data_IF_071241329672
#
_entry.id   IF_071241329672
#
_cell.length_a   1.000
_cell.length_b   1.000
_cell.length_c   1.000
_cell.angle_alpha   90.00
_cell.angle_beta   90.00
_cell.angle_gamma   90.00
#
_symmetry.space_group_name_H-M   'P 1'
#
loop_
_entity.id
_entity.type
_entity.pdbx_description
1 polymer ?
#
# COMPACT_ATOMS: atom_id res chain seq x y z
N UNK A 1 -8.94 -0.30 -36.38
CA UNK A 1 -8.43 0.90 -36.44
C UNK A 1 -7.59 1.42 -35.24
N UNK A 2 -5.57 1.09 -35.30
CA UNK A 2 -5.27 1.96 -34.13
C UNK A 2 -4.82 3.27 -34.47
N UNK A 3 -5.03 4.05 -33.61
CA UNK A 3 -5.32 5.60 -33.36
C UNK A 3 -3.41 5.92 -33.36
N UNK A 4 -2.90 6.87 -33.78
CA UNK A 4 -1.63 7.14 -34.26
C UNK A 4 -0.81 7.41 -33.42
N UNK A 5 0.28 6.77 -33.33
CA UNK A 5 1.41 6.45 -32.60
C UNK A 5 1.58 7.98 -31.63
N UNK A 6 1.41 9.09 -32.52
CA UNK A 6 1.20 10.77 -31.82
C UNK A 6 0.53 10.78 -30.71
N UNK A 7 -0.70 10.00 -31.01
CA UNK A 7 -1.81 10.17 -30.11
C UNK A 7 -1.73 9.36 -29.23
N UNK A 8 -0.88 8.18 -29.21
CA UNK A 8 -0.06 7.35 -27.85
C UNK A 8 0.72 7.94 -27.13
N UNK A 9 1.83 8.49 -27.83
CA UNK A 9 2.69 9.55 -26.81
C UNK A 9 2.05 10.80 -26.27
N UNK A 10 0.93 11.33 -26.75
CA UNK A 10 0.17 12.75 -26.07
C UNK A 10 -0.50 12.21 -24.64
N UNK A 11 -1.36 11.09 -24.97
CA UNK A 11 -1.73 10.51 -23.82
C UNK A 11 -0.64 9.82 -22.57
N UNK A 12 0.34 9.36 -23.14
CA UNK A 12 1.38 8.88 -22.21
C UNK A 12 1.94 10.22 -21.23
N UNK A 13 1.74 10.57 -21.92
CA UNK A 13 2.93 12.44 -21.52
C UNK A 13 2.01 12.73 -20.20
N UNK A 14 0.84 12.90 -20.54
CA UNK A 14 -0.39 13.51 -19.75
C UNK A 14 -0.68 12.32 -18.81
N UNK A 15 -0.43 11.14 -18.97
CA UNK A 15 -0.82 9.80 -17.22
C UNK A 15 0.41 10.41 -17.26
N UNK A 16 1.91 10.18 -17.19
CA UNK A 16 3.22 10.67 -16.55
C UNK A 16 2.99 12.03 -15.80
N UNK A 17 2.99 12.86 -16.52
CA UNK A 17 2.22 14.19 -15.13
C UNK A 17 1.15 13.96 -14.46
N UNK A 18 0.01 13.26 -14.97
CA UNK A 18 -1.03 13.12 -13.69
C UNK A 18 -0.40 12.34 -12.63
N UNK A 19 0.21 11.39 -13.15
CA UNK A 19 0.55 10.33 -11.83
C UNK A 19 1.63 11.25 -10.95
N UNK A 20 2.52 11.91 -11.69
CA UNK A 20 3.43 13.02 -10.79
C UNK A 20 2.70 14.02 -9.96
N UNK A 21 1.85 14.56 -10.38
CA UNK A 21 0.86 15.36 -9.47
C UNK A 21 -0.01 14.57 -8.53
N UNK A 22 -0.67 13.70 -8.88
CA UNK A 22 -1.21 12.76 -7.91
C UNK A 22 -0.63 12.70 -6.57
N UNK A 23 0.90 11.73 -7.30
CA UNK A 23 1.67 11.10 -5.99
C UNK A 23 1.62 12.37 -5.09
N UNK A 24 2.53 13.31 -5.54
CA UNK A 24 2.54 14.72 -4.94
C UNK A 24 1.67 14.90 -4.11
N UNK A 25 0.25 15.03 -4.09
CA UNK A 25 -1.10 15.76 -3.70
C UNK A 25 -0.98 14.36 -2.55
N UNK A 26 -0.82 13.20 -2.64
CA UNK A 26 -0.71 12.15 -1.57
C UNK A 26 0.36 11.99 -0.64
N UNK A 27 1.56 12.36 -1.08
CA UNK A 27 2.62 12.55 -0.23
C UNK A 27 2.19 13.89 0.95
N UNK A 28 1.57 14.51 0.00
CA UNK A 28 1.39 15.90 0.89
C UNK A 28 0.09 15.76 1.91
N UNK A 29 -1.12 14.88 2.03
CA UNK A 29 -2.22 14.79 2.35
C UNK A 29 -1.85 13.77 3.42
N UNK A 30 -0.82 13.11 3.51
CA UNK A 30 -0.43 12.16 4.24
C UNK A 30 0.31 13.04 5.14
N UNK A 31 1.52 13.66 4.68
CA UNK A 31 2.50 14.50 5.55
C UNK A 31 1.42 15.64 6.93
N UNK A 32 0.12 16.12 6.06
CA UNK A 32 -0.62 16.91 6.82
C UNK A 32 -1.40 15.91 8.10
N UNK A 33 -1.94 14.81 7.27
CA UNK A 33 -2.44 14.28 8.64
C UNK A 33 -1.24 13.39 9.59
N UNK A 34 -0.46 13.08 8.95
CA UNK A 34 0.41 12.65 10.41
C UNK A 34 0.89 13.59 11.40
N UNK A 35 1.57 14.69 11.07
CA UNK A 35 1.64 15.75 11.95
C UNK A 35 0.61 15.88 12.68
N UNK A 36 -0.84 16.19 12.22
CA UNK A 36 -1.73 16.50 12.93
C UNK A 36 -2.16 15.25 13.94
N UNK A 37 -1.86 14.04 13.72
CA UNK A 37 -2.01 12.62 14.76
C UNK A 37 -0.94 13.09 15.76
N UNK A 38 0.30 13.20 15.17
CA UNK A 38 1.62 13.23 15.89
C UNK A 38 1.19 14.37 16.89
N UNK A 39 1.18 15.37 16.82
CA UNK A 39 0.61 16.40 17.82
C UNK A 39 -0.48 15.89 19.16
N UNK A 40 -1.61 15.25 18.23
CA UNK A 40 -2.64 14.81 19.44
C UNK A 40 -2.47 13.61 20.32
N UNK A 41 -1.74 12.20 19.47
CA UNK A 41 -1.09 11.24 20.28
C UNK A 41 -0.35 11.72 21.21
N UNK A 42 0.73 13.17 21.39
CA UNK A 42 1.67 13.22 21.99
C UNK A 42 0.90 14.35 23.50
N UNK A 43 -0.16 14.95 23.34
CA UNK A 43 -1.34 15.40 23.91
C UNK A 43 -2.01 14.07 24.91
N UNK A 44 -2.23 13.03 24.78
CA UNK A 44 -2.97 11.68 25.35
C UNK A 44 -2.28 11.25 26.38
N UNK A 45 -0.94 11.35 26.60
CA UNK A 45 -0.61 10.63 27.48
C UNK A 45 -0.64 10.10 29.10
N UNK A 46 -1.30 11.49 28.82
CA UNK A 46 -1.79 11.38 30.16
C UNK A 46 -3.12 11.15 31.08
N UNK A 47 -3.74 9.87 29.65
CA UNK A 47 -4.72 9.23 30.39
C UNK A 47 -4.89 8.11 29.75
N UNK A 48 -3.74 7.52 29.60
CA UNK A 48 -3.32 6.04 29.58
C UNK A 48 -2.44 5.94 27.83
N UNK A 49 -1.96 5.09 27.40
CA UNK A 49 -1.19 4.53 26.48
C UNK A 49 -2.18 3.79 25.57
N UNK A 50 -3.15 3.43 26.04
CA UNK A 50 -4.25 2.40 24.97
C UNK A 50 -4.96 3.20 24.40
N UNK A 51 -5.23 4.49 24.66
CA UNK A 51 -6.10 5.52 23.54
C UNK A 51 -5.03 6.07 23.30
N UNK A 52 -3.59 6.59 23.17
CA UNK A 52 -3.32 6.83 22.46
C UNK A 52 -2.88 5.73 21.24
N UNK A 53 -2.56 4.77 21.39
CA UNK A 53 -2.80 3.59 20.35
C UNK A 53 -3.94 3.82 19.63
N UNK A 54 -5.29 3.86 20.15
CA UNK A 54 -6.55 4.00 19.29
C UNK A 54 -6.58 5.18 18.58
N UNK A 55 -6.31 6.02 19.08
CA UNK A 55 -6.28 7.50 18.59
C UNK A 55 -5.13 7.73 17.06
N UNK A 56 -3.88 7.12 17.46
CA UNK A 56 -3.04 6.49 15.95
C UNK A 56 -3.67 5.49 15.12
N UNK A 57 -4.34 4.60 15.56
CA UNK A 57 -4.26 3.69 14.86
C UNK A 57 -6.11 3.80 13.56
N UNK A 58 -6.91 4.95 14.38
CA UNK A 58 -7.92 4.88 13.83
C UNK A 58 -7.61 6.24 12.68
N UNK A 59 -6.37 7.38 13.32
CA UNK A 59 -5.65 7.77 11.58
C UNK A 59 -5.24 7.47 10.70
N UNK A 60 -4.08 6.11 11.38
CA UNK A 60 -3.69 5.49 10.23
C UNK A 60 -4.41 4.46 9.57
N UNK A 61 -5.97 4.20 9.88
CA UNK A 61 -7.01 3.98 8.95
C UNK A 61 -7.38 4.86 8.13
N UNK A 62 -7.48 6.16 8.57
CA UNK A 62 -8.35 7.29 7.54
C UNK A 62 -7.06 7.46 6.96
N UNK A 63 -6.00 7.49 7.04
CA UNK A 63 -4.94 7.52 5.97
C UNK A 63 -4.83 6.49 4.66
N UNK A 64 -5.01 5.26 5.16
CA UNK A 64 -5.40 3.83 4.36
C UNK A 64 -6.39 4.05 3.57
N UNK A 65 -7.99 4.73 4.00
CA UNK A 65 -8.76 4.47 3.14
C UNK A 65 -8.21 5.63 2.39
N UNK A 66 -8.21 6.83 2.73
CA UNK A 66 -7.56 7.96 1.74
C UNK A 66 -6.74 7.76 0.83
N UNK A 67 -5.83 6.90 0.79
CA UNK A 67 -5.00 6.58 -0.20
C UNK A 67 -5.96 5.13 -1.06
N UNK A 68 -6.28 4.54 -0.33
CA UNK A 68 -6.94 3.40 -1.42
C UNK A 68 -8.41 3.96 -2.24
N UNK A 69 -9.26 4.87 -1.57
CA UNK A 69 -10.25 5.40 -2.27
C UNK A 69 -10.24 6.81 -2.93
N UNK A 70 -8.84 7.51 -2.91
CA UNK A 70 -8.47 8.49 -4.14
C UNK A 70 -7.88 7.46 -4.69
N UNK A 71 -6.92 6.92 -4.71
CA UNK A 71 -6.46 6.10 -5.64
C UNK A 71 -6.93 5.64 -6.82
N UNK A 72 -8.23 5.39 -6.51
CA UNK A 72 -9.03 4.56 -7.36
C UNK A 72 -10.05 5.71 -8.09
N UNK A 73 -10.68 6.77 -6.86
CA UNK A 73 -10.96 7.77 -7.42
C UNK A 73 -10.42 8.53 -8.42
N UNK A 74 -9.15 9.14 -8.30
CA UNK A 74 -8.09 9.79 -8.77
C UNK A 74 -8.02 9.09 -10.34
N UNK A 75 -7.86 8.22 -10.75
CA UNK A 75 -7.96 7.65 -11.65
C UNK A 75 -8.74 7.41 -12.41
N UNK A 76 -10.25 7.01 -11.90
CA UNK A 76 -10.85 7.63 -12.45
C UNK A 76 -11.85 8.91 -12.93
N UNK A 77 -11.82 9.51 -11.70
CA UNK A 77 -11.59 10.86 -12.17
C UNK A 77 -10.64 11.75 -13.49
N UNK A 78 -9.39 11.53 -13.27
CA UNK A 78 -8.53 11.46 -14.71
C UNK A 78 -8.78 11.38 -15.91
N UNK A 79 -9.89 9.70 -16.18
CA UNK A 79 -10.35 9.59 -17.10
C UNK A 79 -11.46 10.49 -17.52
N UNK A 80 -12.08 11.18 -16.33
CA UNK A 80 -13.76 11.71 -16.50
C UNK A 80 -12.97 13.55 -16.97
N UNK A 81 -12.21 14.03 -16.29
CA UNK A 81 -11.53 15.20 -16.08
C UNK A 81 -10.77 16.04 -17.26
N UNK A 82 -10.40 14.97 -17.93
CA UNK A 82 -9.44 15.04 -19.04
C UNK A 82 -10.87 16.05 -19.89
N UNK A 83 -11.70 16.14 -19.27
CA UNK A 83 -13.08 16.50 -20.23
C UNK A 83 -12.94 17.92 -19.57
N UNK A 84 -12.91 18.55 -18.87
CA UNK A 84 -12.98 20.11 -17.66
C UNK A 84 -11.17 20.79 -17.64
N UNK A 85 -10.52 20.46 -18.56
CA UNK A 85 -9.40 21.17 -19.03
C UNK A 85 -9.64 23.03 -19.28
N UNK A 86 -9.96 24.04 -17.86
CA UNK A 86 -9.12 24.54 -17.44
C UNK A 86 -9.36 25.65 -16.27
N UNK A 87 -8.85 25.79 -15.35
CA UNK A 87 -9.33 27.38 -14.12
C UNK A 87 -8.36 27.33 -12.95
N UNK A 88 -7.74 27.86 -12.45
CA UNK A 88 -6.47 28.08 -11.94
C UNK A 88 -6.32 27.97 -10.20
N UNK A 89 -5.08 27.71 -10.08
CA UNK A 89 -4.71 28.46 -8.95
C UNK A 89 -4.63 27.95 -7.49
N UNK A 90 -3.43 27.32 -6.70
CA UNK A 90 -3.04 27.55 -5.17
C UNK A 90 -1.73 27.67 -4.73
N UNK A 91 -0.98 28.42 -4.73
CA UNK A 91 0.50 28.74 -3.58
C UNK A 91 -0.15 29.11 -2.07
N UNK A 92 1.12 28.84 -1.48
CA UNK A 92 0.96 29.47 -0.21
C UNK A 92 1.65 28.53 0.79
N UNK A 93 2.77 28.89 1.21
CA UNK A 93 4.19 27.77 2.05
C UNK A 93 3.53 27.96 3.76
N UNK A 94 4.53 27.27 4.66
CA UNK A 94 4.45 27.41 6.07
C UNK A 94 5.26 26.54 6.55
N UNK A 95 6.11 27.18 7.77
CA UNK A 95 6.91 26.25 8.88
C UNK A 95 6.39 26.35 10.09
N UNK A 96 6.72 25.52 10.74
CA UNK A 96 7.63 25.87 12.08
C UNK A 96 7.44 24.87 12.90
N UNK A 97 8.64 24.80 13.67
CA UNK A 97 8.62 23.86 15.20
C UNK A 97 10.34 24.17 15.43
N UNK A 98 10.80 24.18 16.71
CA UNK A 98 11.90 24.74 17.33
C UNK A 98 13.49 24.59 16.10
N UNK A 99 14.19 25.75 15.85
CA UNK A 99 14.98 25.35 14.73
C UNK A 99 16.33 24.51 14.99
N UNK A 100 16.31 24.54 16.27
CA UNK A 100 17.94 23.93 16.54
C UNK A 100 18.65 22.76 16.58
N UNK A 101 17.56 21.84 16.34
CA UNK A 101 17.70 20.25 15.62
C UNK A 101 17.14 19.93 14.62
N UNK A 102 17.89 19.80 13.08
CA UNK A 102 17.48 19.81 12.07
C UNK A 102 16.79 18.07 11.49
N UNK A 103 17.24 17.28 13.18
CA UNK A 103 16.97 15.86 12.82
C UNK A 103 15.29 15.49 13.37
N UNK A 104 14.52 16.35 14.03
CA UNK A 104 13.46 16.47 14.82
C UNK A 104 12.67 16.49 13.86
N UNK A 105 12.74 17.34 12.64
CA UNK A 105 11.51 18.20 12.10
C UNK A 105 11.67 17.13 10.88
N UNK A 106 12.44 16.44 10.70
CA UNK A 106 12.81 15.60 8.82
C UNK A 106 12.26 14.07 8.85
N UNK A 107 12.15 13.39 10.22
CA UNK A 107 11.27 12.12 10.12
C UNK A 107 9.97 11.84 9.53
N UNK A 108 9.32 13.08 9.39
CA UNK A 108 7.87 13.33 9.24
C UNK A 108 7.90 13.60 8.02
N UNK A 109 8.82 14.12 7.06
CA UNK A 109 8.56 14.68 5.69
C UNK A 109 8.90 13.64 4.88
N UNK A 110 10.35 12.90 4.95
CA UNK A 110 10.86 11.88 4.16
C UNK A 110 10.25 10.50 4.82
N UNK A 111 9.78 10.17 6.25
CA UNK A 111 9.49 8.42 6.24
C UNK A 111 8.11 8.73 6.14
N UNK A 112 7.09 9.25 6.57
CA UNK A 112 5.65 9.93 6.37
C UNK A 112 5.40 9.76 4.72
N UNK A 113 5.88 11.55 4.42
CA UNK A 113 4.85 11.33 3.10
C UNK A 113 6.02 10.92 1.68
N UNK A 114 6.83 10.03 1.68
CA UNK A 114 8.10 9.16 1.30
C UNK A 114 6.70 7.75 1.16
N UNK A 115 6.24 7.30 2.50
CA UNK A 115 5.97 6.15 2.31
C UNK A 115 4.61 6.45 1.93
N UNK A 116 3.69 7.38 1.71
CA UNK A 116 2.53 7.04 1.16
C UNK A 116 2.55 7.48 -0.18
N UNK A 117 3.59 8.42 -0.60
CA UNK A 117 3.84 7.96 -2.90
C UNK A 117 4.54 7.08 -2.86
N UNK A 118 5.16 6.26 -2.04
CA UNK A 118 5.77 4.99 -2.62
C UNK A 118 4.41 3.80 -2.69
N UNK A 119 3.85 3.68 -2.26
CA UNK A 119 2.43 2.92 -1.87
C UNK A 119 1.67 2.92 -2.85
N UNK A 120 1.23 4.47 -3.32
CA UNK A 120 0.49 5.04 -4.29
C UNK A 120 1.08 4.43 -5.70
N UNK A 121 2.40 4.33 -6.01
CA UNK A 121 3.21 4.12 -7.31
C UNK A 121 3.21 2.94 -7.51
N UNK A 122 3.24 2.07 -6.26
CA UNK A 122 3.32 0.44 -6.60
C UNK A 122 1.76 0.52 -6.91
N UNK A 123 0.23 0.58 -6.22
CA UNK A 123 -0.74 0.45 -6.66
C UNK A 123 -0.78 0.86 -7.63
N UNK A 124 -0.44 2.15 -8.42
CA UNK A 124 -0.81 2.58 -9.90
C UNK A 124 -0.12 1.80 -10.67
N UNK A 125 1.28 1.11 -10.90
CA UNK A 125 1.95 0.41 -11.38
C UNK A 125 1.27 -0.87 -11.25
N UNK A 126 0.84 -1.49 -10.86
CA UNK A 126 0.16 -2.80 -10.32
C UNK A 126 -0.96 -2.73 -11.34
N UNK A 127 -1.64 -1.72 -11.03
CA UNK A 127 -2.80 -1.54 -11.84
C UNK A 127 -2.53 -1.53 -13.27
N UNK A 128 -1.90 -0.60 -13.50
CA UNK A 128 -1.58 -0.54 -15.09
C UNK A 128 -0.95 -1.29 -15.75
N UNK A 129 0.05 -2.56 -15.50
CA UNK A 129 0.54 -3.75 -15.82
C UNK A 129 -0.68 -4.69 -16.06
N UNK A 130 -1.57 -4.82 -15.31
CA UNK A 130 -2.42 -5.28 -15.39
C UNK A 130 -3.44 -5.34 -16.51
N UNK A 131 -4.07 -4.45 -16.62
CA UNK A 131 -4.56 -3.49 -17.51
C UNK A 131 -3.99 -3.67 -19.19
N UNK A 132 -3.07 -3.43 -19.14
CA UNK A 132 -1.86 -3.37 -20.21
C UNK A 132 -2.09 -4.84 -20.95
N UNK A 133 -1.94 -5.85 -19.86
CA UNK A 133 -1.50 -7.43 -20.28
C UNK A 133 -3.26 -7.93 -20.75
N UNK A 134 -3.89 -7.18 -19.74
CA UNK A 134 -5.64 -7.79 -19.71
C UNK A 134 -6.23 -7.00 -21.26
N UNK A 135 -5.59 -5.86 -21.88
CA UNK A 135 -6.02 -4.81 -22.95
C UNK A 135 -5.56 -5.99 -24.33
N UNK A 136 -4.44 -6.81 -24.04
CA UNK A 136 -3.90 -7.43 -25.26
C UNK A 136 -4.27 -8.29 -25.02
N UNK A 137 -4.76 -8.98 -24.29
CA UNK A 137 -5.45 -10.32 -24.40
C UNK A 137 -6.81 -10.51 -24.83
N UNK A 138 -7.66 -11.72 -24.45
CA UNK A 138 -8.61 -12.06 -24.75
C UNK A 138 -9.96 -10.78 -24.70
N UNK A 139 -10.00 -10.08 -23.03
CA UNK A 139 -10.79 -9.69 -22.69
C UNK A 139 -10.71 -8.13 -23.58
N UNK A 140 -9.80 -7.52 -24.05
CA UNK A 140 -9.51 -6.25 -25.05
C UNK A 140 -10.07 -6.44 -26.25
N UNK A 141 -9.53 -7.63 -26.81
CA UNK A 141 -9.97 -8.24 -28.31
C UNK A 141 -11.55 -8.21 -28.68
N UNK A 142 -12.19 -8.96 -27.38
CA UNK A 142 -13.82 -9.23 -27.44
C UNK A 142 -14.60 -7.98 -27.03
N UNK A 143 -13.42 -6.80 -26.51
CA UNK A 143 -14.48 -5.64 -26.08
C UNK A 143 -15.21 -6.20 -24.96
N UNK A 144 -14.80 -6.86 -23.96
CA UNK A 144 -15.50 -7.15 -22.77
C UNK A 144 -14.74 -6.44 -21.62
N UNK A 145 -15.84 -5.38 -21.32
CA UNK A 145 -15.28 -4.48 -20.33
C UNK A 145 -15.88 -4.70 -18.61
N UNK A 146 -16.20 -5.76 -18.69
CA UNK A 146 -16.04 -5.96 -17.58
C UNK A 146 -15.15 -7.13 -16.90
N UNK A 147 -14.75 -7.73 -17.92
CA UNK A 147 -12.92 -9.02 -17.47
C UNK A 147 -11.66 -7.83 -17.61
N UNK A 148 -12.25 -6.74 -18.45
CA UNK A 148 -11.28 -5.54 -18.64
C UNK A 148 -10.82 -5.09 -17.42
N UNK A 149 -11.83 -3.99 -16.64
CA UNK A 149 -11.70 -3.49 -15.05
C UNK A 149 -12.01 -4.47 -14.72
N UNK A 150 -11.89 -5.94 -14.17
CA UNK A 150 -11.28 -6.93 -13.07
C UNK A 150 -10.79 -6.42 -12.20
N UNK A 151 -9.36 -5.42 -12.59
CA UNK A 151 -8.36 -5.06 -11.63
C UNK A 151 -8.84 -3.69 -10.84
N UNK A 152 -10.12 -3.27 -11.78
CA UNK A 152 -10.71 -2.37 -10.63
C UNK A 152 -11.59 -2.74 -9.65
N UNK A 153 -12.55 -3.43 -10.05
CA UNK A 153 -13.59 -4.44 -9.51
C UNK A 153 -12.79 -5.13 -8.51
N UNK A 154 -11.77 -5.78 -8.41
CA UNK A 154 -11.07 -6.18 -7.28
C UNK A 154 -10.84 -4.76 -6.39
N UNK A 155 -10.09 -4.15 -6.73
CA UNK A 155 -9.63 -3.19 -5.33
C UNK A 155 -10.66 -2.43 -4.99
N UNK A 156 -11.78 -2.25 -5.48
CA UNK A 156 -12.91 -1.41 -4.94
C UNK A 156 -13.76 -2.24 -3.94
N UNK A 157 -14.31 -3.51 -4.21
CA UNK A 157 -14.23 -4.30 -3.25
C UNK A 157 -13.61 -4.36 -1.96
N UNK A 158 -12.13 -4.58 -2.35
CA UNK A 158 -11.11 -4.46 -1.62
C UNK A 158 -11.08 -3.40 -0.50
N UNK A 159 -11.76 -2.11 -0.71
CA UNK A 159 -11.44 -1.56 0.01
C UNK A 159 -12.84 -1.58 1.09
N UNK A 160 -14.03 -2.28 0.50
CA UNK A 160 -15.17 -2.26 1.74
C UNK A 160 -14.40 -3.40 2.71
N UNK A 161 -13.95 -4.45 2.23
CA UNK A 161 -12.96 -5.68 3.34
C UNK A 161 -12.54 -4.99 4.10
N UNK A 162 -11.93 -3.67 3.74
CA UNK A 162 -10.35 -3.08 4.74
C UNK A 162 -11.36 -2.25 5.79
N UNK A 163 -12.67 -2.00 5.33
CA UNK A 163 -13.30 -1.30 6.49
C UNK A 163 -14.24 -1.68 7.10
N UNK A 164 -14.67 -2.81 6.98
CA UNK A 164 -15.03 -4.55 7.86
C UNK A 164 -14.30 -4.70 8.62
N UNK A 165 -13.21 -4.94 8.34
CA UNK A 165 -12.19 -5.22 9.38
C UNK A 165 -11.37 -4.04 10.55
N UNK A 166 -11.56 -2.98 9.69
CA UNK A 166 -11.18 -2.19 10.93
C UNK A 166 -12.00 -1.61 11.80
N UNK A 167 -13.62 -1.59 11.37
CA UNK A 167 -14.57 -1.11 12.47
C UNK A 167 -14.24 -2.86 13.05
N UNK A 168 -14.06 -3.93 13.20
CA UNK A 168 -14.52 -4.98 13.80
C UNK A 168 -13.22 -4.55 14.82
N UNK A 169 -11.80 -4.36 14.39
CA UNK A 169 -11.14 -4.59 15.53
C UNK A 169 -11.07 -2.83 16.11
N UNK A 170 -11.91 -1.86 15.93
CA UNK A 170 -11.99 -0.49 16.15
C UNK A 170 -13.00 -0.77 17.79
N UNK A 171 -13.55 -1.41 17.31
CA UNK A 171 -15.13 -1.59 17.91
C UNK A 171 -15.13 -2.96 18.85
N UNK A 172 -14.48 -3.90 18.74
CA UNK A 172 -14.95 -5.05 19.22
C UNK A 172 -13.25 -5.31 20.01
N UNK A 173 -12.21 -5.30 19.94
CA UNK A 173 -10.99 -5.40 21.06
C UNK A 173 -10.82 -4.19 21.63
N UNK A 174 -11.22 -3.90 22.90
CA UNK A 174 -10.69 -3.02 23.52
C UNK A 174 -9.60 -3.70 24.37
N UNK A 175 -8.66 -2.32 24.02
CA UNK A 175 -7.17 -2.80 24.45
C UNK A 175 -6.32 -2.70 25.85
N UNK A 176 -6.42 -3.31 26.99
CA UNK A 176 -6.13 -3.69 28.05
C UNK A 176 -4.90 -3.44 28.79
N UNK A 177 -3.78 -3.73 27.58
CA UNK A 177 -2.46 -3.79 27.45
C UNK A 177 -1.47 -2.85 27.00
N UNK A 178 -0.59 -2.52 26.53
CA UNK A 178 0.14 -1.96 25.55
C UNK A 178 0.76 -3.10 25.11
N UNK A 179 1.09 -4.41 25.73
CA UNK A 179 1.49 -6.12 25.11
C UNK A 179 0.99 -6.31 24.04
N UNK A 180 -0.37 -5.90 24.29
CA UNK A 180 -1.37 -6.73 23.61
C UNK A 180 -1.58 -5.84 22.23
N UNK A 181 -0.57 -4.81 21.96
CA UNK A 181 -0.77 -3.85 20.48
C UNK A 181 -0.28 -5.03 19.80
N UNK A 182 1.11 -5.45 20.20
CA UNK A 182 0.98 -5.92 18.49
C UNK A 182 0.33 -7.39 18.44
N UNK A 183 0.04 -7.91 19.33
CA UNK A 183 -0.88 -9.30 19.07
C UNK A 183 -1.74 -8.99 17.94
N UNK A 184 -2.57 -7.61 18.29
CA UNK A 184 -3.64 -7.11 17.93
C UNK A 184 -3.75 -6.43 16.12
N UNK A 185 -3.03 -6.03 16.18
CA UNK A 185 -1.86 -5.74 14.82
C UNK A 185 -1.83 -6.97 13.99
N UNK A 186 -0.91 -7.68 14.21
CA UNK A 186 -0.77 -8.99 13.54
C UNK A 186 -1.93 -10.14 13.26
N UNK A 187 -2.87 -9.93 14.32
CA UNK A 187 -4.44 -10.45 14.34
C UNK A 187 -5.14 -9.62 13.58
N UNK A 188 -5.16 -8.59 13.04
CA UNK A 188 -5.52 -8.06 12.26
C UNK A 188 -5.13 -7.97 11.09
N UNK A 189 -3.68 -8.17 10.83
CA UNK A 189 -3.36 -8.67 9.34
C UNK A 189 -3.82 -9.91 8.45
N UNK A 190 -3.62 -11.42 9.96
CA UNK A 190 -4.36 -12.46 9.38
C UNK A 190 -5.49 -11.95 9.28
N UNK A 191 -6.68 -11.44 9.96
CA UNK A 191 -7.51 -11.72 9.21
C UNK A 191 -7.85 -10.91 8.21
N UNK A 192 -7.53 -10.50 8.15
CA UNK A 192 -7.73 -9.01 6.34
C UNK A 192 -7.47 -10.14 5.55
N UNK A 193 -6.48 -10.67 5.53
CA UNK A 193 -5.43 -11.74 4.53
C UNK A 193 -6.65 -13.27 3.96
N UNK A 194 -7.45 -13.45 5.03
CA UNK A 194 -8.41 -14.58 4.80
C UNK A 194 -9.62 -14.00 4.45
N UNK A 195 -9.94 -12.52 4.64
CA UNK A 195 -11.31 -12.11 4.15
C UNK A 195 -11.01 -11.97 2.27
N UNK A 196 -9.69 -11.10 2.21
CA UNK A 196 -9.59 -10.77 0.88
C UNK A 196 -9.40 -12.07 0.24
N UNK A 197 -8.56 -13.16 0.64
CA UNK A 197 -9.06 -14.51 -0.53
C UNK A 197 -10.08 -14.96 -0.55
N UNK A 198 -10.92 -15.03 0.66
CA UNK A 198 -12.87 -14.80 0.03
C UNK A 198 -13.40 -14.22 -0.60
N UNK A 199 -12.94 -13.02 -0.23
CA UNK A 199 -13.26 -11.68 -1.24
C UNK A 199 -13.16 -12.02 -2.89
N UNK A 200 -11.86 -12.33 -3.13
CA UNK A 200 -10.97 -12.34 -4.01
C UNK A 200 -11.82 -13.86 -5.33
N UNK A 201 -12.03 -14.69 -4.51
CA UNK A 201 -12.59 -16.11 -5.04
C UNK A 201 -13.93 -15.71 -5.19
N UNK A 202 -14.71 -14.93 -4.72
CA UNK A 202 -16.13 -14.39 -5.05
C UNK A 202 -16.00 -13.42 -6.08
N UNK A 203 -15.62 -12.58 -6.33
CA UNK A 203 -14.84 -11.46 -7.62
C UNK A 203 -14.44 -12.11 -8.39
N UNK A 204 -13.67 -13.26 -8.82
CA UNK A 204 -13.25 -13.91 -9.96
C UNK A 204 -13.88 -14.62 -10.47
N UNK A 205 -15.15 -15.46 -9.38
CA UNK A 205 -16.66 -16.07 -9.87
C UNK A 205 -17.36 -15.50 -10.30
N UNK A 206 -17.54 -14.31 -10.18
CA UNK A 206 -18.62 -13.16 -10.83
C UNK A 206 -17.89 -12.20 -12.39
N UNK A 207 -16.74 -12.03 -11.95
CA UNK A 207 -16.08 -11.21 -12.76
C UNK A 207 -15.30 -11.89 -14.04
N UNK A 208 -14.93 -13.08 -14.24
CA UNK A 208 -14.31 -14.15 -15.31
C UNK A 208 -15.04 -14.90 -15.97
N UNK A 209 -15.05 -15.22 -16.73
CA UNK A 209 -15.32 -16.18 -17.94
C UNK A 209 -14.70 -17.26 -17.19
N UNK A 210 -15.19 -18.84 -17.74
CA UNK A 210 -14.80 -20.25 -17.13
C UNK A 210 -13.33 -20.44 -17.99
N UNK A 211 -13.30 -19.74 -19.17
CA UNK A 211 -11.83 -20.20 -19.80
C UNK A 211 -11.61 -18.55 -20.97
N UNK A 212 -10.67 -17.97 -20.54
CA UNK A 212 -10.10 -17.03 -21.22
C UNK A 212 -8.84 -17.39 -22.04
N UNK A 213 -8.32 -16.41 -23.06
CA UNK A 213 -6.70 -16.11 -23.56
C UNK A 213 -6.00 -15.23 -22.75
N UNK A 214 -4.72 -15.57 -21.92
CA UNK A 214 -3.71 -13.90 -21.64
C UNK A 214 -3.28 -14.30 -23.04
N UNK A 215 -2.27 -13.20 -23.09
CA UNK A 215 -1.23 -12.63 -23.90
C UNK A 215 0.46 -13.85 -23.30
N UNK A 216 0.90 -14.17 -24.28
CA UNK A 216 2.35 -14.74 -23.60
C UNK A 216 3.25 -14.90 -24.77
N UNK A 217 4.35 -13.51 -24.85
CA UNK A 217 5.25 -13.08 -25.84
C UNK A 217 4.86 -14.01 -27.14
N UNK A 218 3.83 -13.50 -27.93
CA UNK A 218 3.55 -13.60 -29.27
C UNK A 218 1.93 -14.79 -28.79
N UNK A 219 2.07 -15.54 -28.20
CA UNK A 219 0.98 -16.51 -28.32
C UNK A 219 -0.24 -15.90 -27.21
N UNK A 220 -1.65 -16.57 -27.79
CA UNK A 220 -2.43 -16.61 -26.57
C UNK A 220 -2.66 -18.14 -25.88
N UNK A 221 -2.60 -18.14 -24.57
CA UNK A 221 -2.41 -18.87 -23.96
C UNK A 221 -3.85 -19.05 -23.16
N UNK A 222 -4.39 -20.44 -23.52
CA UNK A 222 -5.82 -20.60 -22.83
C UNK A 222 -5.59 -20.87 -20.89
N UNK A 223 -6.08 -20.00 -20.63
CA UNK A 223 -5.97 -20.05 -19.29
C UNK A 223 -7.57 -19.81 -18.37
N UNK A 224 -7.95 -20.64 -17.56
CA UNK A 224 -9.11 -21.24 -16.39
C UNK A 224 -8.95 -19.92 -15.95
N UNK A 225 -10.25 -19.62 -15.07
CA UNK A 225 -10.30 -18.87 -13.78
C UNK A 225 -9.48 -19.20 -12.29
N UNK A 226 -9.43 -20.50 -11.87
CA UNK A 226 -8.45 -21.02 -11.22
C UNK A 226 -6.88 -20.76 -10.78
N UNK A 227 -6.21 -21.01 -12.08
CA UNK A 227 -4.76 -20.37 -11.83
C UNK A 227 -4.08 -18.88 -11.80
N UNK A 228 -5.82 -18.17 -11.98
CA UNK A 228 -5.56 -16.93 -12.09
C UNK A 228 -5.98 -16.70 -10.23
N UNK A 229 -6.92 -17.27 -9.79
CA UNK A 229 -7.31 -17.39 -8.12
C UNK A 229 -5.73 -17.92 -7.42
N UNK A 230 -5.14 -19.08 -7.88
CA UNK A 230 -4.13 -19.19 -7.56
C UNK A 230 -2.56 -18.60 -7.28
N UNK A 231 -2.81 -17.65 -8.61
CA UNK A 231 -1.87 -16.45 -8.58
C UNK A 231 -1.97 -15.13 -7.54
N UNK A 232 -3.07 -15.15 -7.26
CA UNK A 232 -3.08 -13.92 -6.36
C UNK A 232 -3.17 -14.19 -5.16
N UNK A 233 -3.47 -15.76 -4.41
CA UNK A 233 -3.63 -15.59 -3.48
C UNK A 233 -2.13 -16.12 -3.08
N UNK A 234 -0.87 -17.05 -3.56
CA UNK A 234 0.29 -17.06 -3.95
C UNK A 234 1.27 -15.58 -3.26
N UNK A 235 0.44 -14.23 -4.14
CA UNK A 235 0.75 -12.70 -3.91
C UNK A 235 0.11 -12.37 -2.38
N UNK A 236 -0.44 -12.76 -2.04
CA UNK A 236 -1.15 -12.84 -0.39
C UNK A 236 -0.51 -13.42 0.28
N UNK A 237 -0.25 -14.41 0.06
CA UNK A 237 0.82 -15.46 0.92
C UNK A 237 2.10 -14.53 1.30
N UNK A 238 2.74 -14.40 -0.14
CA UNK A 238 4.37 -13.87 0.12
C UNK A 238 3.89 -12.97 0.94
N UNK A 239 3.49 -11.95 0.63
CA UNK A 239 3.28 -10.69 1.58
C UNK A 239 2.93 -10.67 2.89
N UNK A 240 1.99 -12.38 3.40
CA UNK A 240 2.41 -12.57 4.89
C UNK A 240 3.38 -13.14 5.20
N UNK A 241 3.89 -13.23 4.59
CA UNK A 241 5.36 -14.49 5.26
C UNK A 241 6.30 -13.39 5.10
N UNK A 242 6.52 -12.25 4.32
CA UNK A 242 7.40 -10.89 4.23
C UNK A 242 7.21 -10.05 5.54
N UNK A 243 5.79 -10.07 5.84
CA UNK A 243 5.30 -9.25 7.24
C UNK A 243 5.71 -10.13 8.14
N UNK A 244 6.28 -11.30 8.23
CA UNK A 244 6.53 -11.86 9.76
C UNK A 244 8.06 -12.25 9.64
N UNK A 245 8.60 -12.41 8.60
CA UNK A 245 9.92 -12.66 8.75
C UNK A 245 10.43 -11.13 8.98
N UNK A 246 10.07 -9.87 8.78
CA UNK A 246 10.41 -8.45 9.01
C UNK A 246 10.10 -7.95 10.13
N UNK A 247 9.32 -8.48 10.92
CA UNK A 247 8.89 -8.31 12.19
C UNK A 247 10.00 -9.62 13.21
N UNK A 248 10.29 -10.45 12.27
CA UNK A 248 11.38 -11.69 13.49
C UNK A 248 12.51 -10.70 13.06
N UNK A 249 13.30 -10.17 12.07
CA UNK A 249 14.50 -9.39 12.09
C UNK A 249 14.41 -8.00 12.93
N UNK A 250 13.19 -7.26 13.00
CA UNK A 250 13.30 -6.08 13.34
C UNK A 250 12.61 -5.78 14.51
N UNK A 251 11.99 -6.83 15.65
CA UNK A 251 11.70 -6.76 16.94
C UNK A 251 12.56 -7.19 17.44
N UNK A 252 12.88 -6.11 18.54
CA UNK A 252 13.39 -6.10 19.96
C UNK A 252 13.38 -7.50 21.27
N UNK A 253 11.65 -7.91 21.09
CA UNK A 253 11.47 -9.53 21.62
C UNK A 253 12.42 -10.53 20.91
N UNK A 254 13.04 -10.48 19.65
CA UNK A 254 13.92 -11.94 19.35
C UNK A 254 14.88 -11.62 19.38
N UNK A 255 15.84 -12.47 19.74
CA UNK A 255 17.77 -12.63 19.85
C UNK A 255 18.07 -12.32 18.65
N UNK A 256 17.81 -11.71 17.40
CA UNK A 256 18.55 -11.25 16.07
C UNK A 256 18.42 -9.67 17.11
N UNK A 257 17.56 -8.85 17.46
CA UNK A 257 17.70 -7.44 18.13
C UNK A 257 18.63 -7.54 18.78
N UNK A 258 18.15 -8.22 19.99
CA UNK A 258 18.94 -8.28 21.14
C UNK A 258 20.55 -8.48 21.22
N UNK A 259 21.31 -9.48 20.36
CA UNK A 259 22.07 -9.30 19.87
C UNK A 259 22.86 -8.39 19.23
N UNK A 260 22.04 -7.75 18.34
CA UNK A 260 22.59 -6.24 17.50
C UNK A 260 22.68 -5.12 18.94
N UNK A 261 21.43 -5.53 19.97
CA UNK A 261 21.58 -4.27 21.03
C UNK A 261 22.72 -4.58 21.93
N UNK A 262 23.10 -5.70 22.34
CA UNK A 262 24.09 -5.95 22.96
C UNK A 262 25.55 -6.00 22.49
N UNK A 263 25.71 -6.08 21.31
CA UNK A 263 27.10 -5.50 20.13
C UNK A 263 26.86 -4.54 20.74
N UNK A 264 26.55 -3.62 21.03
CA UNK A 264 26.71 -1.47 21.44
C UNK A 264 27.71 -2.12 22.76
N UNK A 265 27.52 -2.84 23.36
CA UNK A 265 28.69 -3.07 24.78
C UNK A 265 30.25 -2.89 24.20
N UNK A 266 30.06 -3.24 22.98
CA UNK A 266 32.00 -3.76 22.23
C UNK A 266 32.60 -2.38 21.39
N UNK A 267 31.14 -1.37 21.08
CA UNK A 267 31.24 -0.39 20.71
C UNK A 267 30.88 0.06 19.27
N UNK A 268 30.39 1.18 19.09
CA UNK A 268 29.60 1.49 17.94
C UNK A 268 29.87 0.69 16.23
N UNK A 269 31.03 0.88 15.96
CA UNK A 269 31.83 -0.05 14.99
C UNK A 269 31.07 -1.43 15.03
N UNK A 270 31.03 -1.90 15.74
CA UNK A 270 30.84 -3.96 16.10
C UNK A 270 29.33 -3.67 15.47
N UNK A 271 28.61 -2.77 16.32
CA UNK A 271 27.00 -2.87 16.32
C UNK A 271 26.34 -1.92 14.70
N UNK A 272 27.23 -1.34 14.34
CA UNK A 272 26.95 -1.20 12.69
C UNK A 272 27.33 -2.53 11.52
N UNK A 273 28.25 -2.86 12.16
CA UNK A 273 28.89 -4.56 11.40
C UNK A 273 27.81 -5.45 11.36
N UNK A 274 26.94 -5.83 12.89
CA UNK A 274 25.78 -6.84 13.00
C UNK A 274 24.64 -6.56 12.22
N UNK A 275 24.65 -4.72 12.68
CA UNK A 275 22.90 -4.05 12.07
C UNK A 275 23.13 -5.04 10.20
N UNK A 276 24.34 -4.40 9.60
CA UNK A 276 24.37 -4.57 7.95
C UNK A 276 24.89 -6.03 8.01
N UNK A 277 25.02 -6.97 8.55
CA UNK A 277 25.12 -8.29 8.42
C UNK A 277 23.61 -9.12 8.39
N UNK A 278 22.97 -8.73 9.04
CA UNK A 278 21.47 -8.88 9.23
C UNK A 278 20.32 -8.00 8.30
N UNK A 279 20.70 -6.96 7.79
CA UNK A 279 19.90 -6.72 7.21
C UNK A 279 20.47 -7.40 5.66
N UNK A 280 21.96 -7.44 5.46
CA UNK A 280 22.10 -8.43 4.31
C UNK A 280 21.54 -9.88 3.96
N UNK A 281 21.22 -10.12 5.37
CA UNK A 281 20.47 -11.99 5.44
C UNK A 281 18.95 -11.32 4.95
N UNK A 282 18.25 -10.29 5.27
CA UNK A 282 16.93 -10.43 5.25
C UNK A 282 16.38 -10.36 3.60
N UNK A 283 17.10 -8.94 3.58
CA UNK A 283 17.56 -8.90 2.07
C UNK A 283 17.32 -9.90 0.89
N UNK A 284 17.84 -10.86 1.14
CA UNK A 284 18.43 -12.20 0.55
C UNK A 284 17.21 -12.92 0.61
N UNK A 285 16.36 -13.21 2.07
CA UNK A 285 15.66 -13.61 2.32
C UNK A 285 14.02 -13.59 1.48
N UNK A 286 13.72 -11.81 1.45
CA UNK A 286 12.82 -11.38 0.55
C UNK A 286 13.14 -11.63 -0.82
N UNK A 287 14.17 -11.54 -1.34
CA UNK A 287 14.84 -11.59 -2.84
C UNK A 287 14.18 -13.20 -2.90
N UNK A 288 14.29 -14.27 -2.54
CA UNK A 288 13.81 -15.37 -2.54
C UNK A 288 12.57 -15.54 -2.22
N UNK A 289 11.62 -14.67 -1.81
CA UNK A 289 9.95 -14.78 -1.88
C UNK A 289 9.65 -13.79 -2.93
N UNK A 290 9.63 -13.02 -3.57
CA UNK A 290 9.63 -12.69 -4.53
C UNK A 290 9.86 -13.17 -6.48
#
# INVERSE_FOLDING_TARGET
MCKPILATAGFSTISFVLGAVTSMVYGFLWMKIATYVNARTALEPRTGGEKAFIIAFRYGAVMGFLLAANGLLVLYININVFKLYYGDDWGGPFEFDDPRNPVVINENVGDIAGMGSVIFSSYAESYCATLVVAFISSFGINHELTSMLYPRIVSSVGIIVCLITILFATDFLEIKAVKEIKSILKNQLITLIVLMIVRFAIVSWIALPSSFTIFNFKFQKVVKNWPLFLCVVVGLWADLITGFVTEYYTNNAHNLVQDVADSCQTGAAINVIFGLHWDTNLSLFLSLLS
#
